data_IF_588531019247
#
_entry.id   IF_588531019247
#
_cell.length_a   1.000
_cell.length_b   1.000
_cell.length_c   1.000
_cell.angle_alpha   90.00
_cell.angle_beta   90.00
_cell.angle_gamma   90.00
#
_symmetry.space_group_name_H-M   'P 1'
#
loop_
_entity.id
_entity.type
_entity.pdbx_description
1 polymer ?
#
# COMPACT_ATOMS: atom_id res chain seq x y z
N UNK A 1 11.97 -17.88 -0.49
CA UNK A 1 11.35 -16.88 -1.67
C UNK A 1 12.31 -15.44 -1.76
N UNK A 2 12.26 -15.22 -2.58
CA UNK A 2 13.01 -13.98 -3.14
C UNK A 2 12.00 -12.88 -3.59
N UNK A 3 12.35 -12.11 -2.19
CA UNK A 3 11.41 -10.57 -2.64
C UNK A 3 12.64 -9.13 -3.41
N UNK A 4 11.66 -8.57 -3.99
CA UNK A 4 12.25 -7.30 -4.72
C UNK A 4 11.38 -5.90 -4.25
N UNK A 5 12.40 -5.07 -4.56
CA UNK A 5 11.44 -3.65 -4.00
C UNK A 5 11.61 -2.61 -5.13
N UNK A 6 10.39 -2.33 -5.80
CA UNK A 6 10.61 -1.22 -6.79
C UNK A 6 10.40 0.10 -6.16
N UNK A 7 11.45 0.97 -6.64
CA UNK A 7 11.42 2.52 -5.99
C UNK A 7 11.43 3.43 -7.25
N UNK A 8 10.78 4.56 -7.09
CA UNK A 8 10.82 5.84 -8.33
C UNK A 8 12.05 6.29 -8.15
N UNK A 9 12.74 6.52 -7.20
CA UNK A 9 14.43 6.73 -7.48
C UNK A 9 14.94 5.86 -6.55
N UNK A 10 16.19 6.06 -6.59
CA UNK A 10 17.32 4.77 -6.31
C UNK A 10 17.26 5.59 -4.48
N UNK A 11 17.32 7.20 -4.50
CA UNK A 11 17.13 7.13 -2.70
C UNK A 11 15.83 7.12 -1.84
N UNK A 12 14.64 6.67 -2.82
CA UNK A 12 13.45 6.61 -1.78
C UNK A 12 13.82 5.96 -1.24
N UNK A 13 14.52 4.94 -0.45
CA UNK A 13 14.68 4.03 0.69
C UNK A 13 16.22 3.15 0.54
N UNK A 14 16.91 3.26 1.31
CA UNK A 14 18.01 3.38 1.69
C UNK A 14 18.35 1.73 1.26
N UNK A 15 19.35 1.42 0.74
CA UNK A 15 19.59 -0.50 0.76
C UNK A 15 20.01 -0.91 1.79
N UNK A 16 20.23 0.02 2.67
CA UNK A 16 19.69 -0.73 4.08
C UNK A 16 18.92 -0.78 5.05
N UNK A 17 17.75 -0.25 4.65
CA UNK A 17 16.79 -0.46 5.63
C UNK A 17 16.25 -2.10 5.24
N UNK A 18 16.48 -2.82 4.57
CA UNK A 18 15.92 -3.85 3.92
C UNK A 18 16.60 -4.85 3.62
N UNK A 19 16.67 -6.19 4.08
CA UNK A 19 17.80 -7.15 3.26
C UNK A 19 17.53 -7.70 1.82
N UNK A 20 16.42 -6.89 1.18
CA UNK A 20 15.78 -7.15 -0.10
C UNK A 20 16.37 -6.35 -1.24
N UNK A 21 16.36 -7.05 -2.27
CA UNK A 21 17.22 -6.37 -3.21
C UNK A 21 16.18 -5.10 -3.66
N UNK A 22 15.92 -3.42 -3.98
CA UNK A 22 15.89 -2.63 -4.12
C UNK A 22 16.46 -2.44 -5.27
N UNK A 23 15.38 -1.98 -6.47
CA UNK A 23 15.71 -0.92 -7.83
C UNK A 23 15.12 -0.78 -8.41
N UNK A 24 15.10 0.47 -9.11
CA UNK A 24 14.37 1.38 -9.46
C UNK A 24 13.03 0.97 -10.68
N UNK A 25 12.25 1.25 -10.67
CA UNK A 25 10.91 1.23 -11.66
C UNK A 25 11.45 1.52 -13.13
N UNK A 26 12.35 2.30 -13.40
CA UNK A 26 12.80 2.43 -14.57
C UNK A 26 13.82 1.36 -15.15
N UNK A 27 14.92 0.61 -13.93
CA UNK A 27 15.49 -0.50 -14.49
C UNK A 27 14.82 -1.57 -14.50
N UNK A 28 14.04 -2.05 -13.72
CA UNK A 28 12.93 -2.90 -13.93
C UNK A 28 12.42 -3.22 -15.11
N UNK A 29 11.96 -2.36 -15.43
CA UNK A 29 10.78 -1.81 -17.23
C UNK A 29 12.17 -1.59 -18.06
N UNK A 30 13.21 -1.22 -18.24
CA UNK A 30 14.31 -1.35 -19.03
C UNK A 30 15.28 -2.47 -19.01
N UNK A 31 15.38 -3.89 -18.50
CA UNK A 31 16.29 -4.67 -18.43
C UNK A 31 15.38 -6.14 -17.93
N UNK A 32 14.79 -6.43 -19.15
CA UNK A 32 13.66 -7.58 -19.53
C UNK A 32 14.48 -9.23 -19.03
N UNK A 33 15.52 -9.25 -19.25
CA UNK A 33 16.58 -10.27 -18.77
C UNK A 33 16.74 -10.61 -16.80
N UNK A 34 16.34 -9.22 -16.53
CA UNK A 34 16.23 -8.81 -15.06
C UNK A 34 15.46 -10.14 -14.34
N UNK A 35 15.90 -11.09 -13.51
CA UNK A 35 14.74 -12.46 -13.08
C UNK A 35 14.48 -13.55 -13.90
N UNK A 36 14.85 -13.52 -15.39
CA UNK A 36 14.58 -14.29 -16.26
C UNK A 36 14.79 -15.68 -15.69
N UNK A 37 13.67 -16.52 -15.22
CA UNK A 37 14.00 -18.04 -15.07
C UNK A 37 12.83 -17.82 -13.54
N UNK A 38 13.36 -16.50 -13.24
CA UNK A 38 12.66 -16.59 -11.51
C UNK A 38 11.19 -16.06 -12.01
N UNK A 39 10.88 -16.48 -10.23
CA UNK A 39 9.60 -15.54 -10.07
C UNK A 39 9.42 -15.00 -8.84
N UNK A 40 10.17 -13.94 -8.70
CA UNK A 40 10.08 -13.04 -7.10
C UNK A 40 8.72 -12.49 -6.78
N UNK A 41 8.66 -12.13 -5.51
CA UNK A 41 7.67 -11.21 -4.96
C UNK A 41 7.82 -10.09 -5.44
N UNK A 42 7.27 -9.14 -5.81
CA UNK A 42 7.53 -7.47 -6.25
C UNK A 42 6.37 -6.94 -5.48
N UNK A 43 7.35 -5.69 -4.46
CA UNK A 43 6.62 -5.05 -3.80
C UNK A 43 6.94 -3.51 -4.57
N UNK A 44 6.14 -2.67 -5.32
CA UNK A 44 6.31 -1.92 -5.77
C UNK A 44 5.39 -0.28 -4.94
N UNK A 45 6.58 0.46 -4.68
CA UNK A 45 7.09 1.77 -4.03
C UNK A 45 7.24 2.53 -4.91
N UNK A 46 6.72 2.68 -6.09
CA UNK A 46 7.09 3.80 -6.82
C UNK A 46 6.31 4.84 -6.33
N UNK A 47 6.25 5.98 -6.47
CA UNK A 47 5.68 7.73 -6.07
C UNK A 47 4.32 7.75 -6.68
N UNK A 48 4.16 7.20 -7.76
CA UNK A 48 3.04 7.45 -8.76
C UNK A 48 2.67 5.98 -9.51
N UNK A 49 1.36 5.66 -9.39
CA UNK A 49 0.51 4.94 -9.98
C UNK A 49 -0.39 5.01 -11.12
N UNK A 50 -0.72 6.13 -11.64
CA UNK A 50 -1.86 6.37 -12.64
C UNK A 50 -1.41 6.17 -13.36
N UNK A 51 -2.51 5.43 -14.76
CA UNK A 51 -2.39 5.23 -15.77
C UNK A 51 -1.06 5.81 -16.72
N UNK A 52 -0.57 5.00 -17.47
CA UNK A 52 0.51 4.98 -18.05
C UNK A 52 2.32 5.53 -17.25
N UNK A 53 1.52 5.52 -16.04
CA UNK A 53 3.21 6.00 -15.30
C UNK A 53 3.90 4.80 -15.43
N UNK A 54 5.24 5.01 -15.08
CA UNK A 54 5.87 4.24 -14.37
C UNK A 54 5.41 2.98 -13.41
N UNK A 55 5.05 3.69 -12.50
CA UNK A 55 4.43 2.44 -11.40
C UNK A 55 3.48 1.50 -12.05
N UNK A 56 2.51 2.10 -12.80
CA UNK A 56 1.30 1.22 -13.23
C UNK A 56 2.38 -0.31 -14.59
N UNK A 57 3.41 0.36 -14.97
CA UNK A 57 3.72 -0.44 -16.13
C UNK A 57 4.75 -1.59 -15.55
N UNK A 58 5.26 -0.75 -14.73
CA UNK A 58 6.17 -1.90 -13.61
C UNK A 58 5.40 -2.86 -12.92
N UNK A 59 4.11 -2.80 -12.37
CA UNK A 59 2.84 -3.90 -11.84
C UNK A 59 2.55 -4.53 -12.85
N UNK A 60 2.01 -4.07 -14.07
CA UNK A 60 1.85 -4.67 -15.40
C UNK A 60 2.79 -5.34 -15.93
N UNK A 61 3.87 -5.17 -15.75
CA UNK A 61 5.02 -6.20 -16.28
C UNK A 61 5.51 -7.11 -15.63
N UNK A 62 5.41 -6.78 -14.47
CA UNK A 62 5.56 -8.09 -13.27
C UNK A 62 4.42 -8.86 -13.35
N UNK A 63 3.18 -8.75 -13.72
CA UNK A 63 2.00 -9.76 -13.51
C UNK A 63 2.26 -10.41 -15.10
N UNK A 64 2.31 -9.56 -16.35
CA UNK A 64 3.26 -10.48 -17.57
C UNK A 64 4.02 -11.66 -16.96
N UNK A 65 5.04 -11.36 -16.50
CA UNK A 65 6.49 -12.33 -16.25
C UNK A 65 6.06 -13.74 -15.47
N UNK A 66 4.53 -13.29 -14.85
CA UNK A 66 4.55 -14.23 -13.93
C UNK A 66 5.05 -14.41 -12.39
N UNK A 67 5.48 -12.78 -12.15
CA UNK A 67 5.89 -12.00 -10.79
C UNK A 67 4.45 -11.85 -9.71
N UNK A 68 4.65 -11.95 -8.74
CA UNK A 68 3.68 -11.75 -7.51
C UNK A 68 3.95 -10.35 -7.14
N UNK A 69 2.98 -9.45 -7.66
CA UNK A 69 3.55 -7.80 -7.38
C UNK A 69 2.43 -7.24 -6.73
N UNK A 70 2.45 -6.73 -5.73
CA UNK A 70 1.76 -5.68 -4.67
C UNK A 70 1.86 -4.21 -4.86
N UNK A 71 1.48 -3.08 -5.37
CA UNK A 71 -0.42 -3.10 -5.50
C UNK A 71 -0.17 -4.22 -7.36
N UNK A 72 -0.85 -4.80 -7.49
CA UNK A 72 -1.43 -5.11 -9.04
C UNK A 72 -2.13 -4.03 -9.64
N UNK A 73 -2.04 -3.82 -10.83
CA UNK A 73 -2.91 -3.43 -11.98
C UNK A 73 -4.20 -2.74 -11.36
N UNK A 74 -4.46 -3.67 -11.36
CA UNK A 74 -6.28 -3.97 -10.49
C UNK A 74 -6.38 -3.18 -9.47
N UNK A 75 -5.42 -3.45 -8.41
CA UNK A 75 -5.90 -2.46 -7.46
C UNK A 75 -5.44 -1.25 -7.45
N UNK A 76 -4.50 -0.62 -8.61
CA UNK A 76 -4.21 0.78 -8.92
C UNK A 76 -5.41 1.52 -9.31
N UNK A 77 -6.29 0.67 -10.03
CA UNK A 77 -7.47 1.16 -10.92
C UNK A 77 -8.54 1.09 -10.24
N UNK A 78 -8.80 0.22 -9.02
CA UNK A 78 -9.76 0.17 -7.74
C UNK A 78 -9.52 1.43 -7.25
N UNK A 79 -8.25 1.95 -6.90
CA UNK A 79 -8.06 2.92 -5.89
C UNK A 79 -7.82 4.52 -6.80
N UNK A 80 -8.21 4.60 -8.19
CA UNK A 80 -7.80 5.20 -8.59
C UNK A 80 -8.74 6.46 -8.89
N UNK A 81 -9.91 6.00 -8.29
CA UNK A 81 -11.73 7.38 -8.69
C UNK A 81 -12.17 5.83 -7.35
N UNK A 82 -13.21 7.27 -6.69
CA UNK A 82 -13.84 6.76 -5.42
C UNK A 82 -14.78 5.61 -6.16
N UNK A 83 -15.10 6.08 -7.02
CA UNK A 83 -16.62 5.81 -7.35
C UNK A 83 -16.41 4.49 -7.74
N UNK A 84 -14.95 3.79 -8.52
CA UNK A 84 -14.50 2.29 -8.10
C UNK A 84 -14.74 1.44 -7.07
N UNK A 85 -14.25 1.79 -6.03
CA UNK A 85 -14.28 1.21 -4.81
C UNK A 85 -15.58 1.90 -3.94
N UNK A 86 -16.47 2.23 -4.57
CA UNK A 86 -18.04 2.71 -3.60
C UNK A 86 -18.42 0.91 -3.04
N UNK A 87 -18.57 0.30 -3.92
CA UNK A 87 -19.27 -1.16 -3.38
C UNK A 87 -18.32 -1.83 -2.19
N UNK A 88 -17.42 -1.11 -1.66
CA UNK A 88 -16.43 -1.96 -0.35
C UNK A 88 -16.59 -1.29 0.34
N UNK A 89 -17.18 0.13 0.51
CA UNK A 89 -17.56 1.27 1.68
C UNK A 89 -18.44 0.83 2.61
N UNK A 90 -19.34 0.23 2.22
CA UNK A 90 -20.58 -0.17 3.31
C UNK A 90 -19.67 -0.96 4.58
N UNK A 91 -19.12 -2.18 4.08
CA UNK A 91 -18.08 -3.26 4.41
C UNK A 91 -16.93 -2.76 5.42
N UNK A 92 -15.97 -1.61 4.64
CA UNK A 92 -15.68 -1.39 5.43
C UNK A 92 -15.11 0.08 6.45
N UNK A 93 -16.79 1.02 6.23
CA UNK A 93 -17.23 1.56 7.15
C UNK A 93 -17.76 1.07 8.81
N UNK A 94 -18.09 -0.13 8.26
CA UNK A 94 -18.68 -1.01 9.64
C UNK A 94 -17.73 -1.60 10.51
N UNK A 95 -16.38 -2.21 9.33
CA UNK A 95 -15.74 -2.32 10.25
C UNK A 95 -14.45 -1.11 11.15
N UNK A 96 -14.30 0.08 9.91
CA UNK A 96 -14.01 1.13 10.66
C UNK A 96 -14.75 2.26 12.11
N UNK A 97 -15.97 1.77 12.03
CA UNK A 97 -16.80 2.38 13.06
C UNK A 97 -16.92 1.28 13.92
N UNK A 98 -16.50 -0.18 14.40
CA UNK A 98 -16.10 -0.57 15.24
C UNK A 98 -14.91 -0.20 15.84
N UNK A 99 -13.68 -0.28 15.26
CA UNK A 99 -12.39 0.50 16.03
C UNK A 99 -12.64 1.68 16.07
N UNK A 100 -13.55 2.79 15.62
CA UNK A 100 -13.79 4.17 16.55
C UNK A 100 -14.35 3.69 18.03
N UNK A 101 -15.69 3.11 18.10
CA UNK A 101 -16.16 2.87 19.61
C UNK A 101 -15.06 2.22 20.45
N UNK A 102 -13.75 1.06 19.80
CA UNK A 102 -13.16 0.73 20.85
C UNK A 102 -11.98 1.98 20.72
N UNK A 103 -11.42 3.03 20.44
CA UNK A 103 -10.81 3.90 20.39
C UNK A 103 -11.30 4.96 21.27
N UNK A 104 -11.86 4.74 21.17
CA UNK A 104 -12.62 5.95 22.08
C UNK A 104 -12.11 7.39 21.82
N UNK A 105 -12.71 8.58 22.27
CA UNK A 105 -12.56 9.92 22.07
C UNK A 105 -12.24 10.43 20.74
N UNK A 106 -11.07 11.26 20.43
CA UNK A 106 -11.05 11.90 19.10
C UNK A 106 -10.61 10.64 17.86
N UNK A 107 -11.09 10.52 16.98
CA UNK A 107 -10.98 9.90 16.03
C UNK A 107 -10.33 10.49 14.92
N UNK A 108 -9.04 9.85 14.68
CA UNK A 108 -7.92 10.79 13.40
C UNK A 108 -8.95 11.20 12.70
N UNK A 109 -8.18 12.56 11.36
CA UNK A 109 -9.01 12.31 10.29
C UNK A 109 -8.03 12.00 9.28
N UNK A 110 -7.12 10.99 9.10
CA UNK A 110 -6.06 10.65 8.70
C UNK A 110 -5.76 9.10 8.97
N UNK A 111 -5.47 8.54 8.59
CA UNK A 111 -4.77 6.81 9.33
C UNK A 111 -3.90 6.16 8.26
N UNK A 112 -2.26 6.01 8.25
CA UNK A 112 -1.80 5.11 7.43
C UNK A 112 -2.00 3.57 7.45
N UNK A 113 -2.21 2.57 6.65
CA UNK A 113 -1.98 1.56 6.83
C UNK A 113 -1.06 0.67 6.23
N UNK A 114 0.09 -0.26 6.43
CA UNK A 114 0.68 -0.70 5.85
C UNK A 114 0.48 -2.00 6.34
N UNK A 115 0.88 -2.77 4.97
CA UNK A 115 1.01 -4.14 4.71
C UNK A 115 -0.47 -4.88 5.21
N UNK A 116 -1.49 -4.31 6.00
CA UNK A 116 -2.61 -4.55 6.55
C UNK A 116 -2.37 -4.29 7.74
N UNK A 117 -1.41 -3.59 8.44
CA UNK A 117 -1.33 -3.11 9.94
C UNK A 117 -1.58 -2.01 10.07
N UNK A 118 -1.89 -1.69 11.05
CA UNK A 118 -3.11 -0.41 11.39
C UNK A 118 -2.21 0.55 12.56
N UNK A 119 -1.97 1.52 12.81
CA UNK A 119 -0.96 1.94 14.19
C UNK A 119 -1.44 1.74 15.77
N UNK A 120 -2.35 0.85 15.62
CA UNK A 120 -2.83 0.07 17.10
C UNK A 120 -3.51 -1.41 16.99
N UNK A 121 -3.53 -2.18 18.01
CA UNK A 121 -4.58 -3.17 17.99
C UNK A 121 -5.76 -2.98 17.57
N UNK A 122 -6.76 -1.62 18.07
CA UNK A 122 -7.85 -1.32 17.75
C UNK A 122 -8.28 -1.31 16.34
N UNK A 123 -6.99 -1.23 15.60
CA UNK A 123 -7.49 -1.16 13.54
C UNK A 123 -7.26 -2.23 13.02
N UNK A 124 -6.65 -3.58 14.25
CA UNK A 124 -6.35 -4.80 13.18
C UNK A 124 -7.88 -5.51 12.11
N UNK A 125 -8.72 -5.04 12.73
CA UNK A 125 -9.87 -5.85 11.90
C UNK A 125 -10.29 -4.92 10.70
N UNK A 126 -10.04 -3.84 10.81
CA UNK A 126 -10.22 -2.69 9.96
C UNK A 126 -9.08 -3.02 8.92
N UNK A 127 -7.82 -2.72 9.28
CA UNK A 127 -6.53 -2.77 8.55
C UNK A 127 -6.30 -4.33 7.56
N UNK A 128 -6.97 -5.62 8.18
CA UNK A 128 -6.79 -6.35 7.49
C UNK A 128 -8.10 -6.42 6.07
N UNK A 129 -8.69 -6.08 7.03
CA UNK A 129 -10.22 -5.86 5.55
C UNK A 129 -10.05 -4.99 4.72
N UNK A 130 -9.27 -3.67 5.10
CA UNK A 130 -8.70 -2.90 4.00
C UNK A 130 -7.88 -3.51 3.15
N UNK A 131 -6.76 -4.33 3.67
CA UNK A 131 -5.92 -5.36 2.70
C UNK A 131 -6.00 -6.24 2.27
N UNK A 132 -7.18 -6.72 2.23
CA UNK A 132 -8.38 -8.01 1.51
C UNK A 132 -9.11 -7.02 0.10
N UNK A 133 -9.42 -6.18 0.91
CA UNK A 133 -9.91 -5.59 -0.41
C UNK A 133 -8.89 -5.21 -1.62
N UNK A 134 -7.97 -4.06 -1.00
CA UNK A 134 -7.24 -3.72 -1.74
C UNK A 134 -5.82 -3.82 -1.47
N UNK A 135 -5.16 -5.07 -2.14
CA UNK A 135 -3.71 -5.52 -1.25
C UNK A 135 -2.71 -4.79 -1.89
N UNK A 136 -2.38 -3.68 -1.28
CA UNK A 136 -1.20 -2.39 -1.32
C UNK A 136 -0.32 -2.30 -0.35
N UNK A 137 0.69 -2.13 -0.46
CA UNK A 137 1.60 -2.00 0.60
C UNK A 137 1.94 -0.95 1.57
N UNK A 138 1.64 0.18 1.21
CA UNK A 138 0.96 1.49 2.19
C UNK A 138 -0.39 2.34 1.25
N UNK A 139 -1.25 2.30 2.18
CA UNK A 139 -2.41 2.97 1.68
C UNK A 139 -2.79 4.44 3.27
N UNK A 140 -3.40 5.31 2.40
CA UNK A 140 -3.45 6.44 3.49
C UNK A 140 -5.47 6.63 3.59
N UNK A 141 -5.87 6.51 4.86
CA UNK A 141 -7.70 6.37 4.44
C UNK A 141 -7.49 8.11 5.53
N UNK A 142 -9.11 8.44 4.53
CA UNK A 142 -8.73 9.88 4.86
C UNK A 142 -10.56 9.66 5.46
N UNK A 143 -10.80 9.95 6.57
CA UNK A 143 -12.16 10.24 7.53
C UNK A 143 -12.37 11.40 7.65
N UNK A 144 -13.95 11.25 7.24
CA UNK A 144 -14.76 12.27 8.14
C UNK A 144 -15.29 11.80 9.33
N UNK A 145 -15.28 11.90 10.64
CA UNK A 145 -16.12 11.61 11.88
C UNK A 145 -17.05 12.51 12.11
N UNK A 146 -18.35 12.21 12.12
CA UNK A 146 -19.49 13.23 12.75
C UNK A 146 -19.86 12.63 14.26
N UNK A 147 -19.23 12.15 14.88
CA UNK A 147 -19.20 11.87 16.58
C UNK A 147 -19.97 10.48 16.11
N UNK A 148 -20.93 10.32 15.97
CA UNK A 148 -21.49 8.87 15.80
C UNK A 148 -21.00 8.05 15.23
N UNK A 149 -20.72 8.33 13.86
CA UNK A 149 -20.30 7.85 12.74
C UNK A 149 -19.15 8.37 11.84
N UNK A 150 -17.89 7.45 11.62
CA UNK A 150 -17.02 7.38 10.45
C UNK A 150 -17.18 7.16 9.50
N UNK A 151 -17.49 8.15 8.24
CA UNK A 151 -17.22 7.73 7.35
C UNK A 151 -16.16 8.08 6.31
N UNK A 152 -15.64 6.84 5.34
CA UNK A 152 -13.93 7.01 4.64
C UNK A 152 -14.51 8.04 3.63
N UNK A 153 -14.10 9.15 3.56
CA UNK A 153 -14.11 10.13 2.64
C UNK A 153 -12.71 9.56 1.15
N UNK A 154 -11.64 9.03 1.42
CA UNK A 154 -11.04 8.90 0.22
C UNK A 154 -9.81 7.40 0.77
N UNK A 155 -9.86 6.77 -0.17
CA UNK A 155 -8.79 5.59 0.10
C UNK A 155 -7.70 5.59 -0.93
N UNK A 156 -6.41 5.85 -0.86
CA UNK A 156 -5.53 6.40 -1.17
C UNK A 156 -3.85 5.37 -1.33
N UNK A 157 -2.95 5.30 -2.05
CA UNK A 157 -1.97 4.71 -1.83
C UNK A 157 -0.98 6.09 -0.96
N UNK A 158 0.25 5.99 -0.01
CA UNK A 158 0.78 6.63 0.86
C UNK A 158 2.07 6.38 0.10
N UNK A 159 2.46 7.36 -0.30
CA UNK A 159 4.08 7.52 -1.04
C UNK A 159 4.98 7.54 0.29
N UNK A 160 6.22 6.93 0.25
CA UNK A 160 7.57 7.14 1.20
C UNK A 160 7.24 8.39 1.13
N UNK A 161 7.68 9.27 0.57
CA UNK A 161 8.18 10.93 0.02
C UNK A 161 7.12 11.41 1.43
N UNK A 162 5.83 10.72 1.28
CA UNK A 162 4.54 11.98 2.49
C UNK A 162 5.02 11.08 3.62
N UNK A 163 5.13 10.08 4.30
CA UNK A 163 5.53 9.42 5.44
C UNK A 163 6.53 10.27 6.29
N UNK A 164 5.64 10.85 7.92
CA UNK A 164 6.62 11.11 9.17
C UNK A 164 7.47 10.22 9.24
N UNK A 165 8.74 10.57 9.81
CA UNK A 165 9.38 9.45 10.45
C UNK A 165 9.51 8.90 11.33
N UNK A 166 8.46 8.92 12.16
CA UNK A 166 7.71 7.64 12.63
C UNK A 166 6.78 6.86 11.92
N UNK A 167 6.34 6.94 10.87
CA UNK A 167 5.75 6.43 9.69
C UNK A 167 6.56 5.58 8.98
N UNK A 168 7.37 6.46 8.43
CA UNK A 168 8.71 5.36 7.98
C UNK A 168 9.45 4.22 8.42
N UNK A 169 9.83 4.54 9.84
CA UNK A 169 10.02 3.53 10.70
C UNK A 169 8.90 2.54 11.38
N UNK A 170 7.49 2.76 11.45
CA UNK A 170 6.63 2.06 11.34
C UNK A 170 6.44 0.89 10.11
N UNK A 171 6.53 1.49 8.87
CA UNK A 171 6.66 0.81 7.46
C UNK A 171 7.42 -0.09 7.60
N UNK A 172 8.75 0.23 7.92
CA UNK A 172 10.38 -0.66 7.51
C UNK A 172 9.67 -1.70 8.66
N UNK A 173 9.29 -1.59 9.96
CA UNK A 173 8.70 -2.86 10.76
C UNK A 173 8.40 -3.88 9.96
N UNK A 174 6.52 -3.03 9.84
CA UNK A 174 5.62 -3.86 9.13
C UNK A 174 6.10 -4.70 7.35
N UNK A 175 7.21 -3.95 6.61
CA UNK A 175 7.41 -4.80 5.59
C UNK A 175 8.50 -5.49 6.44
N UNK A 176 9.08 -5.50 7.30
CA UNK A 176 9.68 -6.73 8.00
C UNK A 176 8.98 -8.07 8.35
N UNK A 177 7.62 -7.39 9.06
CA UNK A 177 6.81 -8.29 9.08
C UNK A 177 5.80 -9.49 8.06
N UNK A 178 5.70 -8.52 7.08
CA UNK A 178 5.54 -8.85 5.56
C UNK A 178 6.01 -9.92 4.86
N UNK A 179 7.38 -9.78 4.96
CA UNK A 179 8.14 -10.02 4.32
C UNK A 179 8.70 -11.90 4.92
#
# INVERSE_FOLDING_TARGET
MTWVILTGRQNDLDQVATPHKIITNRDYLAHPSLFRGQRPKVINLSNNYGYQSRGYYASLLAGSRGHKVIPTVETMIDLSERKLYEHALPELELALNKCRKDLGGVFPAKVAIFFGIGPSKVWDRFAKLLFDWFRAPALEVHIKDSAEWASIRKIGFLPLARMTDDEEAFFLQCLETYT
#
